data_IF_075926143267
#
_entry.id   IF_075926143267
#
_cell.length_a   1.000
_cell.length_b   1.000
_cell.length_c   1.000
_cell.angle_alpha   90.00
_cell.angle_beta   90.00
_cell.angle_gamma   90.00
#
_symmetry.space_group_name_H-M   'P 1'
#
loop_
_entity.id
_entity.type
_entity.pdbx_description
1 polymer ?
#
# COMPACT_ATOMS: atom_id res chain seq x y z
N UNK A 1 -26.41 -33.43 5.01
CA UNK A 1 -26.34 -32.10 4.62
C UNK A 1 -24.86 -32.12 4.81
N UNK A 2 -23.95 -31.85 3.34
CA UNK A 2 -22.67 -31.82 3.27
C UNK A 2 -22.10 -29.87 3.85
N UNK A 3 -21.22 -29.85 4.72
CA UNK A 3 -20.69 -28.85 4.52
C UNK A 3 -20.04 -27.99 3.16
N UNK A 4 -20.33 -27.09 2.81
CA UNK A 4 -19.69 -26.23 1.72
C UNK A 4 -18.26 -26.26 1.84
N UNK A 5 -17.30 -26.73 1.69
CA UNK A 5 -16.22 -27.29 1.67
C UNK A 5 -15.68 -25.61 0.82
N UNK A 6 -14.98 -24.52 1.56
CA UNK A 6 -15.15 -23.04 1.06
C UNK A 6 -13.50 -23.13 0.71
N UNK A 7 -13.21 -23.39 -0.25
CA UNK A 7 -11.40 -23.32 -0.69
C UNK A 7 -10.97 -22.37 0.07
N UNK A 8 -9.79 -22.93 0.55
CA UNK A 8 -8.76 -22.00 1.07
C UNK A 8 -8.56 -20.72 -0.06
N UNK A 9 -8.30 -19.40 0.46
CA UNK A 9 -9.08 -18.19 -0.05
C UNK A 9 -7.57 -18.27 -0.95
N UNK A 10 -7.80 -18.15 -2.52
CA UNK A 10 -6.53 -17.90 -3.06
C UNK A 10 -6.09 -16.65 -2.86
N UNK A 11 -4.97 -16.29 -2.33
CA UNK A 11 -4.17 -15.55 -1.51
C UNK A 11 -4.46 -14.32 -2.77
N UNK A 12 -4.95 -13.04 -1.83
CA UNK A 12 -4.54 -12.09 -2.88
C UNK A 12 -3.35 -11.52 -3.84
N UNK A 13 -3.74 -11.74 -4.59
CA UNK A 13 -1.59 -12.00 -5.83
C UNK A 13 -1.19 -10.40 -5.35
N UNK A 14 0.11 -10.62 -6.40
CA UNK A 14 1.29 -9.74 -6.18
C UNK A 14 0.89 -8.65 -6.78
N UNK A 15 -0.27 -7.97 -7.04
CA UNK A 15 -0.40 -6.90 -7.83
C UNK A 15 -0.83 -6.89 -9.37
N UNK A 16 0.43 -7.84 -9.51
CA UNK A 16 1.25 -7.61 -11.05
C UNK A 16 0.69 -8.97 -11.99
N UNK A 17 0.35 -10.02 -11.19
CA UNK A 17 -0.17 -11.52 -11.80
C UNK A 17 -0.97 -12.14 -11.25
N UNK A 18 -1.86 -13.26 -11.77
CA UNK A 18 -2.83 -14.14 -11.13
C UNK A 18 -3.67 -13.66 -10.32
N UNK A 19 -4.94 -13.79 -9.31
CA UNK A 19 -5.48 -13.06 -9.10
C UNK A 19 -5.53 -11.63 -8.59
N UNK A 20 -6.17 -11.11 -8.88
CA UNK A 20 -5.87 -9.53 -8.21
C UNK A 20 -6.58 -9.33 -7.08
N UNK A 21 -6.75 -8.15 -6.43
CA UNK A 21 -7.80 -7.24 -5.55
C UNK A 21 -9.14 -7.49 -5.98
N UNK A 22 -9.21 -7.37 -7.16
CA UNK A 22 -10.71 -7.43 -7.77
C UNK A 22 -11.91 -8.91 -7.92
N UNK A 23 -10.66 -9.55 -7.33
CA UNK A 23 -11.95 -10.84 -7.23
C UNK A 23 -11.44 -11.86 -5.80
N UNK A 24 -10.29 -11.62 -5.60
CA UNK A 24 -10.03 -12.13 -4.09
C UNK A 24 -8.78 -11.37 -3.28
N UNK A 25 -9.21 -10.95 -1.80
CA UNK A 25 -8.57 -10.71 -1.23
C UNK A 25 -8.24 -11.47 0.08
N UNK A 26 -7.38 -11.46 1.42
CA UNK A 26 -7.10 -11.92 2.11
C UNK A 26 -8.42 -12.23 3.28
N UNK A 27 -9.28 -11.26 2.69
CA UNK A 27 -10.63 -11.22 4.02
C UNK A 27 -11.86 -11.28 3.17
N UNK A 28 -11.71 -11.08 1.46
CA UNK A 28 -13.05 -11.53 1.15
C UNK A 28 -12.89 -11.89 -0.32
N UNK A 29 -13.73 -12.80 -1.34
CA UNK A 29 -13.61 -13.18 -2.25
C UNK A 29 -15.17 -12.74 -3.17
N UNK A 30 -15.13 -13.07 -4.19
CA UNK A 30 -16.35 -13.28 -5.24
C UNK A 30 -17.01 -11.67 -5.09
N UNK A 31 -18.09 -11.58 -4.84
CA UNK A 31 -19.35 -10.51 -4.75
C UNK A 31 -18.86 -9.67 -4.20
N UNK A 32 -18.27 -10.19 -2.81
CA UNK A 32 -18.13 -8.87 -1.72
C UNK A 32 -17.07 -8.89 -2.23
N UNK A 33 -15.72 -9.31 -2.49
CA UNK A 33 -14.26 -8.35 -2.73
C UNK A 33 -14.89 -7.33 -4.00
N UNK A 34 -15.53 -7.74 -4.91
CA UNK A 34 -16.15 -6.97 -5.81
C UNK A 34 -16.90 -5.59 -5.62
N UNK A 35 -17.33 -5.69 -4.78
CA UNK A 35 -18.21 -4.32 -3.94
C UNK A 35 -16.94 -3.64 -2.96
N UNK A 36 -15.89 -4.44 -2.39
CA UNK A 36 -15.18 -3.90 -1.87
C UNK A 36 -13.94 -3.25 -2.55
N UNK A 37 -13.47 -3.54 -3.63
CA UNK A 37 -13.22 -3.18 -4.68
C UNK A 37 -13.93 -2.11 -5.50
N UNK A 38 -14.96 -1.96 -5.45
CA UNK A 38 -15.77 -0.54 -5.89
C UNK A 38 -15.38 0.60 -5.26
N UNK A 39 -16.16 0.54 -3.67
CA UNK A 39 -16.14 0.79 -2.87
C UNK A 39 -14.23 1.66 -2.55
N UNK A 40 -13.24 0.78 -2.45
CA UNK A 40 -12.04 1.13 -2.31
C UNK A 40 -11.80 2.07 -3.78
N UNK A 41 -11.95 1.61 -4.37
CA UNK A 41 -11.39 2.95 -5.67
C UNK A 41 -12.15 4.10 -5.74
N UNK A 42 -13.92 4.51 -5.89
CA UNK A 42 -14.44 5.36 -5.85
C UNK A 42 -14.10 6.46 -4.36
N UNK A 43 -13.52 5.80 -3.29
CA UNK A 43 -13.33 6.52 -2.58
C UNK A 43 -12.00 6.97 -2.06
N UNK A 44 -11.30 5.82 -1.94
CA UNK A 44 -10.05 6.10 -2.06
C UNK A 44 -8.79 5.93 -3.09
N UNK A 45 -9.00 4.96 -3.44
CA UNK A 45 -7.51 4.54 -4.63
C UNK A 45 -7.73 5.56 -6.15
N UNK A 46 -8.83 5.67 -6.83
CA UNK A 46 -8.87 6.76 -7.81
C UNK A 46 -8.85 8.44 -7.72
N UNK A 47 -9.20 8.53 -6.37
CA UNK A 47 -9.08 9.93 -6.13
C UNK A 47 -7.90 10.72 -5.56
N UNK A 48 -7.07 9.32 -5.12
CA UNK A 48 -5.75 9.61 -4.75
C UNK A 48 -4.69 9.73 -5.88
N UNK A 49 -5.29 8.94 -6.93
CA UNK A 49 -4.28 9.51 -8.19
C UNK A 49 -4.57 10.60 -9.12
N UNK A 50 -5.44 11.16 -9.03
CA UNK A 50 -6.37 12.61 -9.56
C UNK A 50 -5.68 13.20 -8.60
N UNK A 51 -5.51 13.73 -7.35
CA UNK A 51 -5.21 14.26 -6.36
C UNK A 51 -3.52 14.34 -6.32
N UNK A 52 -2.85 13.29 -6.54
CA UNK A 52 -1.67 13.40 -6.90
C UNK A 52 -0.99 13.87 -8.27
N UNK A 53 -1.90 13.85 -9.49
CA UNK A 53 -1.68 14.25 -10.29
C UNK A 53 -1.87 16.19 -10.22
N UNK A 54 -2.64 16.26 -9.83
CA UNK A 54 -3.47 17.61 -9.76
C UNK A 54 -2.16 18.85 -9.35
N UNK A 55 -1.66 17.83 -8.00
CA UNK A 55 -0.87 18.56 -6.69
C UNK A 55 1.02 18.61 -7.50
N UNK A 56 1.03 18.11 -8.37
CA UNK A 56 2.18 17.89 -9.75
C UNK A 56 1.94 18.60 -10.51
N UNK A 57 1.82 19.90 -10.11
CA UNK A 57 2.71 20.68 -11.28
C UNK A 57 3.82 22.05 -11.02
N UNK A 58 4.48 21.79 -12.85
CA UNK A 58 5.62 22.37 -12.84
C UNK A 58 5.66 23.56 -12.85
N UNK A 59 4.34 24.72 -13.29
CA UNK A 59 4.45 25.68 -13.05
C UNK A 59 3.71 26.21 -11.47
N UNK A 60 3.43 25.71 -10.58
CA UNK A 60 3.50 26.11 -9.08
C UNK A 60 4.50 25.60 -8.20
N UNK A 61 5.86 25.12 -9.13
CA UNK A 61 6.34 23.97 -8.20
C UNK A 61 6.22 23.09 -6.78
N UNK A 62 4.91 22.91 -7.48
CA UNK A 62 4.29 21.76 -6.61
C UNK A 62 4.96 19.94 -7.11
N UNK A 63 5.09 19.21 -6.01
CA UNK A 63 5.66 17.99 -6.70
C UNK A 63 4.51 16.94 -5.66
N UNK A 64 4.55 15.65 -6.25
CA UNK A 64 3.56 15.32 -5.59
C UNK A 64 4.38 13.84 -5.73
N UNK A 65 4.50 12.78 -4.64
CA UNK A 65 4.49 11.12 -4.86
C UNK A 65 3.66 10.25 -4.25
N UNK A 66 3.15 9.15 -4.91
CA UNK A 66 2.44 8.46 -4.50
C UNK A 66 2.80 6.86 -4.15
N UNK A 67 2.18 6.52 -2.68
CA UNK A 67 2.21 5.01 -2.47
C UNK A 67 1.02 4.66 -1.99
N UNK A 68 1.58 2.90 -2.26
CA UNK A 68 0.07 1.93 -1.77
C UNK A 68 0.73 1.11 -0.43
N UNK A 69 -0.11 1.18 0.36
CA UNK A 69 0.51 -0.27 2.12
C UNK A 69 -0.27 -0.99 1.27
N UNK A 70 0.34 -2.40 1.35
CA UNK A 70 0.03 -3.87 0.64
C UNK A 70 0.39 -4.55 1.15
N UNK A 71 0.77 -4.47 2.84
CA UNK A 71 0.92 -5.80 3.94
C UNK A 71 -0.30 -6.31 4.37
N UNK A 72 -0.91 -7.61 4.26
CA UNK A 72 -1.84 -8.12 4.03
C UNK A 72 -1.96 -7.92 5.58
N UNK A 73 -3.43 -7.81 6.29
CA UNK A 73 -5.04 -7.58 5.20
C UNK A 73 -4.66 -6.39 4.62
N UNK A 74 -4.16 -5.13 4.62
CA UNK A 74 -4.24 -3.74 4.35
C UNK A 74 -5.57 -3.40 4.32
N UNK A 75 -6.03 -3.44 5.22
CA UNK A 75 -7.03 -2.46 5.87
C UNK A 75 -6.77 -0.59 6.07
N UNK A 76 -8.39 0.24 5.92
CA UNK A 76 -8.26 0.82 6.06
C UNK A 76 -7.50 1.95 7.21
N UNK A 77 -6.34 2.14 7.08
CA UNK A 77 -5.72 2.88 8.44
C UNK A 77 -4.47 2.64 8.99
N UNK A 78 -4.42 1.23 8.33
CA UNK A 78 -3.47 -0.27 8.94
C UNK A 78 -1.97 0.90 9.09
N UNK A 79 -1.94 1.30 7.52
CA UNK A 79 -0.43 2.09 7.10
C UNK A 79 -0.27 2.92 8.60
N UNK A 80 -1.24 3.56 9.28
CA UNK A 80 -1.06 4.52 10.16
C UNK A 80 0.51 3.80 11.39
N UNK A 81 0.06 2.78 11.78
CA UNK A 81 0.62 1.76 12.83
C UNK A 81 1.70 1.24 12.51
N UNK A 82 1.88 1.67 11.33
CA UNK A 82 3.50 1.29 10.75
C UNK A 82 4.33 2.32 10.88
N UNK A 83 3.89 3.58 10.83
CA UNK A 83 4.77 4.74 10.67
C UNK A 83 4.83 5.64 12.15
N UNK A 84 3.15 5.33 12.66
CA UNK A 84 3.29 6.39 14.51
C UNK A 84 3.90 5.34 15.35
N UNK A 85 3.23 3.79 14.93
CA UNK A 85 3.48 2.97 16.13
C UNK A 85 2.26 2.60 17.21
N UNK A 86 2.35 1.96 17.84
CA UNK A 86 3.08 0.63 17.76
C UNK A 86 2.58 -0.73 16.58
N UNK A 87 3.85 -0.79 16.12
CA UNK A 87 3.77 -1.67 15.19
C UNK A 87 3.04 -2.94 15.22
N UNK A 88 2.19 -3.45 13.78
CA UNK A 88 0.90 -4.73 14.25
C UNK A 88 2.19 -5.69 14.12
N UNK A 89 1.94 -7.06 14.49
CA UNK A 89 2.81 -8.34 14.30
C UNK A 89 3.40 -8.42 13.18
N UNK A 90 2.45 -7.80 12.22
CA UNK A 90 2.47 -8.45 10.69
C UNK A 90 3.24 -7.28 9.96
N UNK A 91 3.74 -5.81 10.66
CA UNK A 91 4.44 -5.32 9.78
C UNK A 91 6.14 -5.19 10.77
N UNK A 92 6.96 -5.88 10.07
CA UNK A 92 8.33 -5.89 10.55
C UNK A 92 9.13 -4.60 10.20
N UNK A 93 9.90 -4.88 11.15
CA UNK A 93 10.65 -3.59 11.79
C UNK A 93 11.32 -2.75 10.68
N UNK A 94 11.97 -3.09 9.65
CA UNK A 94 12.38 -2.63 8.35
C UNK A 94 11.69 -1.94 7.53
N UNK A 95 10.46 -2.89 7.37
CA UNK A 95 9.33 -2.00 6.90
C UNK A 95 9.39 -0.83 7.35
N UNK A 96 8.51 -0.89 8.94
CA UNK A 96 8.68 0.22 9.60
C UNK A 96 9.24 1.55 9.34
N UNK A 97 10.55 0.56 9.60
CA UNK A 97 11.74 1.71 9.72
C UNK A 97 11.60 2.75 7.85
N UNK A 98 11.29 1.54 7.05
CA UNK A 98 11.58 2.74 5.48
C UNK A 98 10.20 3.51 5.78
N UNK A 99 9.08 3.07 5.61
CA UNK A 99 7.92 4.31 5.97
C UNK A 99 8.24 5.59 6.97
N UNK A 100 8.76 5.00 7.83
CA UNK A 100 9.58 6.39 8.85
C UNK A 100 10.16 7.29 8.30
N UNK A 101 11.37 6.47 7.26
CA UNK A 101 12.29 7.56 6.96
C UNK A 101 11.25 8.32 5.93
N UNK A 102 10.56 7.33 5.16
CA UNK A 102 10.11 8.27 3.60
C UNK A 102 9.18 9.27 4.20
N UNK A 103 8.32 9.21 5.14
CA UNK A 103 7.64 10.36 5.56
C UNK A 103 8.26 11.14 6.66
N UNK A 104 9.32 11.01 7.38
CA UNK A 104 10.59 12.11 7.93
C UNK A 104 10.91 12.31 6.91
N UNK A 105 11.36 12.36 5.57
CA UNK A 105 11.98 12.86 4.92
C UNK A 105 11.26 13.72 3.95
N UNK A 106 10.09 13.45 3.72
CA UNK A 106 9.33 14.00 2.90
C UNK A 106 8.39 14.96 3.88
N UNK A 107 9.11 15.19 5.28
CA UNK A 107 7.84 16.69 5.86
C UNK A 107 9.60 17.36 6.15
N UNK A 108 10.53 16.72 5.80
CA UNK A 108 11.91 17.46 6.57
C UNK A 108 12.39 18.34 5.28
N UNK A 109 12.47 17.68 3.73
CA UNK A 109 13.06 17.73 2.70
C UNK A 109 12.29 18.28 1.71
N UNK A 110 10.64 17.58 1.64
CA UNK A 110 9.60 17.83 0.78
C UNK A 110 10.04 16.44 -0.08
N UNK A 111 10.63 15.31 -0.30
CA UNK A 111 10.97 14.64 -0.80
C UNK A 111 11.21 13.49 0.01
N UNK A 112 10.49 12.56 -0.21
CA UNK A 112 9.90 10.82 0.26
C UNK A 112 11.09 9.72 0.10
N UNK A 113 12.31 10.28 -0.70
CA UNK A 113 13.25 9.61 -1.41
C UNK A 113 14.31 9.22 0.01
N UNK A 114 14.73 8.39 0.00
CA UNK A 114 16.24 7.59 1.32
C UNK A 114 17.47 8.77 1.20
N UNK A 115 17.42 9.26 -0.25
CA UNK A 115 18.98 9.94 -0.36
C UNK A 115 18.26 11.49 -0.93
N UNK A 116 17.91 12.27 0.18
CA UNK A 116 16.88 13.27 -0.48
C UNK A 116 18.11 14.36 -0.87
N UNK A 117 17.93 15.65 -1.87
CA UNK A 117 18.37 16.34 -2.72
C UNK A 117 19.07 17.10 -1.71
N UNK A 118 20.27 17.62 -1.65
CA UNK A 118 20.94 18.22 -0.59
C UNK A 118 21.56 17.89 0.72
N UNK A 119 21.14 17.10 1.04
CA UNK A 119 22.03 16.14 1.88
C UNK A 119 23.36 15.75 1.36
N UNK A 120 23.53 15.72 0.44
CA UNK A 120 24.98 16.07 -0.48
C UNK A 120 25.74 17.13 -0.41
N UNK A 121 24.99 18.08 0.24
CA UNK A 121 25.37 19.51 0.09
C UNK A 121 27.14 19.49 1.17
N UNK A 122 28.54 18.73 0.99
CA UNK A 122 29.67 18.76 1.18
C UNK A 122 30.45 18.05 0.43
N UNK A 123 31.29 18.36 0.20
CA UNK A 123 32.34 17.57 -0.94
C UNK A 123 32.99 16.76 0.16
N UNK A 124 33.20 15.29 0.04
CA UNK A 124 33.75 14.13 0.84
C UNK A 124 33.43 12.88 -0.13
N UNK A 125 34.13 12.76 -0.76
CA UNK A 125 34.68 11.64 -2.01
C UNK A 125 34.48 10.24 -1.33
N UNK A 126 34.03 10.03 0.07
CA UNK A 126 33.79 8.87 0.39
C UNK A 126 31.99 8.57 1.73
N UNK A 127 31.17 8.73 1.62
CA UNK A 127 30.16 8.10 2.07
C UNK A 127 29.53 7.28 1.27
N UNK A 128 29.91 6.11 1.87
CA UNK A 128 28.62 4.86 1.67
C UNK A 128 27.28 5.52 2.23
N UNK A 129 25.99 5.90 1.39
CA UNK A 129 25.01 5.98 1.46
C UNK A 129 24.59 5.44 2.96
N UNK A 130 24.45 5.88 3.83
CA UNK A 130 24.29 5.53 5.00
C UNK A 130 22.61 5.30 5.19
N UNK A 131 21.90 4.41 3.84
CA UNK A 131 21.02 3.76 4.27
C UNK A 131 21.58 2.51 4.75
N UNK A 132 21.10 1.75 5.86
CA UNK A 132 21.24 0.92 7.13
C UNK A 132 20.13 0.32 6.46
N UNK A 133 19.62 0.48 5.46
CA UNK A 133 18.57 -0.56 4.98
C UNK A 133 19.36 -1.32 3.68
N UNK A 134 19.76 -2.75 4.17
CA UNK A 134 20.91 -3.40 3.43
C UNK A 134 19.90 -4.19 2.62
N UNK A 135 18.92 -4.24 2.31
CA UNK A 135 18.32 -5.18 1.36
C UNK A 135 17.78 -5.03 0.32
N UNK A 136 18.19 -5.41 -1.17
CA UNK A 136 17.57 -5.00 -2.34
C UNK A 136 16.74 -4.54 -2.84
N UNK A 137 15.62 -4.85 -2.05
CA UNK A 137 13.97 -4.32 -2.22
C UNK A 137 13.85 -2.59 -1.47
N UNK A 138 15.27 -1.94 -0.87
CA UNK A 138 15.20 -0.85 -0.59
C UNK A 138 15.80 0.28 -1.46
N UNK A 139 16.49 -0.61 -2.82
CA UNK A 139 17.11 0.70 -3.71
C UNK A 139 16.13 0.92 -4.20
N UNK A 140 14.95 1.03 -4.62
CA UNK A 140 13.99 1.47 -5.04
C UNK A 140 13.44 2.72 -4.52
N UNK A 141 14.00 3.06 -3.20
CA UNK A 141 13.69 4.11 -2.17
C UNK A 141 14.77 5.26 -2.05
N UNK A 142 15.55 4.80 -2.88
CA UNK A 142 17.04 5.89 -3.13
C UNK A 142 15.83 7.22 -4.15
N UNK A 143 15.47 6.53 -4.73
CA UNK A 143 15.17 7.76 -6.07
C UNK A 143 13.65 7.31 -6.26
N UNK A 144 12.63 8.17 -5.45
CA UNK A 144 11.51 8.16 -5.93
C UNK A 144 10.87 8.79 -6.54
N UNK A 145 10.31 8.28 -7.22
CA UNK A 145 10.06 9.49 -9.03
C UNK A 145 8.49 10.22 -8.13
N UNK A 146 8.22 11.39 -8.68
CA UNK A 146 7.51 11.98 -8.78
C UNK A 146 6.51 11.33 -9.64
N UNK A 147 5.04 11.46 -8.84
CA UNK A 147 3.44 10.88 -9.40
C UNK A 147 3.01 11.87 -10.63
N UNK A 148 2.83 11.32 -11.75
CA UNK A 148 2.47 12.52 -12.43
C UNK A 148 1.42 11.42 -13.40
N UNK A 149 0.55 12.20 -14.52
CA UNK A 149 -0.30 11.38 -15.14
C UNK A 149 0.35 10.67 -16.53
N UNK A 150 1.77 11.57 -16.79
CA UNK A 150 2.46 11.10 -17.81
C UNK A 150 3.23 9.97 -16.89
N UNK A 151 3.91 10.05 -16.05
CA UNK A 151 4.49 9.09 -15.30
C UNK A 151 3.64 8.54 -13.73
N UNK A 152 2.90 7.59 -14.50
CA UNK A 152 2.30 7.21 -13.01
C UNK A 152 2.77 6.12 -12.32
N UNK A 153 4.22 6.81 -12.06
CA UNK A 153 5.15 5.17 -11.06
C UNK A 153 4.34 5.82 -9.88
N UNK A 154 4.47 4.90 -8.91
CA UNK A 154 3.83 4.62 -7.28
C UNK A 154 4.77 3.52 -6.31
N UNK A 155 5.04 3.87 -5.45
CA UNK A 155 6.04 2.98 -4.32
C UNK A 155 4.44 2.03 -3.65
N UNK A 156 5.06 0.71 -3.61
CA UNK A 156 4.54 -0.28 -3.31
C UNK A 156 5.12 -0.79 -1.89
N UNK A 157 4.44 -0.83 -0.86
CA UNK A 157 5.25 -0.93 0.59
C UNK A 157 4.58 -2.26 0.98
N UNK A 158 5.19 -3.39 1.02
CA UNK A 158 4.86 -5.06 1.04
C UNK A 158 5.66 -5.72 1.64
N UNK A 159 5.04 -6.59 2.40
CA UNK A 159 5.75 -8.13 2.95
C UNK A 159 5.40 -9.03 2.51
N UNK A 160 6.23 -10.41 2.53
CA UNK A 160 6.21 -11.15 2.49
C UNK A 160 6.76 -12.60 3.50
N UNK A 161 6.68 -13.82 3.57
CA UNK A 161 7.55 -14.63 4.27
C UNK A 161 7.04 -14.52 5.85
N UNK A 162 7.51 -14.98 6.91
CA UNK A 162 6.97 -14.86 8.01
C UNK A 162 6.71 -16.18 8.57
N UNK A 163 5.92 -16.52 10.11
CA UNK A 163 5.68 -17.67 10.37
C UNK A 163 3.82 -16.93 10.36
N UNK A 164 3.32 -18.32 10.39
CA UNK A 164 1.68 -17.56 10.33
C UNK A 164 1.42 -17.79 11.85
N UNK A 165 0.35 -16.49 11.47
CA UNK A 165 -0.25 -16.78 12.60
C UNK A 165 -2.05 -15.97 12.36
N UNK A 166 -3.07 -16.77 13.55
CA UNK A 166 -4.70 -16.35 13.16
C UNK A 166 -4.98 -14.89 13.73
N UNK A 167 -5.36 -14.16 12.76
CA UNK A 167 -5.93 -12.93 12.58
C UNK A 167 -7.91 -12.54 12.86
N UNK A 168 -8.06 -11.90 13.98
CA UNK A 168 -9.54 -11.87 13.52
C UNK A 168 -9.80 -10.77 12.71
N UNK A 169 -10.16 -10.48 11.26
CA UNK A 169 -10.27 -9.41 10.40
C UNK A 169 -11.67 -8.65 10.70
N UNK A 170 -12.80 -9.42 10.84
CA UNK A 170 -14.03 -8.80 10.99
C UNK A 170 -14.48 -9.50 12.35
N UNK A 171 -15.28 -8.66 12.94
CA UNK A 171 -15.72 -9.02 14.47
C UNK A 171 -17.18 -8.77 14.94
N UNK A 172 -17.79 -9.40 15.42
CA UNK A 172 -19.48 -9.14 15.69
C UNK A 172 -19.43 -7.44 16.64
N UNK A 173 -18.41 -7.42 17.51
CA UNK A 173 -18.21 -6.61 18.80
C UNK A 173 -17.17 -5.21 17.76
N UNK A 174 -17.61 -4.15 17.97
CA UNK A 174 -16.68 -2.94 17.80
C UNK A 174 -15.97 -3.13 18.81
N UNK A 175 -14.31 -3.23 18.66
CA UNK A 175 -13.48 -3.19 20.03
C UNK A 175 -12.46 -1.90 19.69
N UNK A 176 -13.36 -1.56 18.63
CA UNK A 176 -12.42 0.61 18.29
C UNK A 176 -12.29 0.86 17.02
N UNK A 177 -11.70 2.08 17.01
CA UNK A 177 -11.79 2.54 15.95
C UNK A 177 -11.37 2.10 14.04
N UNK A 178 -10.70 0.75 14.51
CA UNK A 178 -10.25 0.00 13.41
C UNK A 178 -10.65 -1.35 13.27
N UNK A 179 -11.47 -1.58 13.97
CA UNK A 179 -12.12 -3.13 13.27
C UNK A 179 -13.07 -3.03 12.44
N UNK A 180 -13.34 -3.88 11.89
CA UNK A 180 -13.79 -4.20 10.68
C UNK A 180 -15.07 -4.85 11.46
N UNK A 181 -16.26 -4.35 11.44
CA UNK A 181 -17.44 -4.95 12.33
C UNK A 181 -18.16 -5.78 11.03
N UNK A 182 -18.94 -6.97 11.60
CA UNK A 182 -19.63 -8.07 10.84
C UNK A 182 -20.46 -8.51 11.28
N UNK A 183 -21.23 -9.32 10.67
CA UNK A 183 -22.18 -10.38 11.54
C UNK A 183 -21.71 -11.52 12.15
N UNK A 184 -20.76 -12.15 11.81
CA UNK A 184 -20.23 -12.86 12.41
C UNK A 184 -18.57 -12.61 12.43
N UNK A 185 -17.71 -13.35 13.48
CA UNK A 185 -16.46 -13.41 13.61
C UNK A 185 -15.91 -14.01 12.14
N UNK A 186 -14.55 -13.43 11.59
CA UNK A 186 -13.90 -13.94 10.33
C UNK A 186 -12.16 -13.87 11.00
N UNK A 187 -11.72 -15.07 10.79
CA UNK A 187 -10.35 -15.37 11.22
C UNK A 187 -9.77 -15.84 9.52
N UNK A 188 -8.59 -14.91 9.67
CA UNK A 188 -7.41 -15.16 8.73
C UNK A 188 -6.38 -15.14 9.04
N UNK A 189 -5.44 -16.67 8.18
CA UNK A 189 -4.37 -16.23 8.60
C UNK A 189 -3.09 -15.33 8.16
N UNK A 190 -2.52 -14.45 8.67
CA UNK A 190 -1.59 -13.71 8.23
C UNK A 190 -0.17 -14.00 8.60
N UNK A 191 1.20 -13.36 8.51
CA UNK A 191 2.42 -13.91 9.23
C UNK A 191 3.40 -12.80 9.72
N UNK A 192 3.81 -13.18 10.68
CA UNK A 192 4.22 -12.50 11.63
C UNK A 192 5.83 -12.72 11.45
N UNK A 193 6.87 -12.03 12.52
CA UNK A 193 8.40 -12.74 12.46
C UNK A 193 8.08 -14.01 13.66
N UNK A 194 8.70 -14.49 13.48
CA UNK A 194 10.17 -14.41 12.45
C UNK A 194 9.98 -14.55 10.82
N UNK A 195 10.83 -14.24 9.86
CA UNK A 195 11.16 -14.48 8.70
C UNK A 195 10.30 -13.79 7.97
N UNK A 196 10.05 -12.36 8.28
CA UNK A 196 9.04 -11.86 7.54
C UNK A 196 10.53 -10.99 6.17
N UNK A 197 9.95 -10.77 5.11
CA UNK A 197 11.02 -10.65 3.70
C UNK A 197 10.02 -9.25 3.28
N UNK A 198 10.76 -8.10 3.23
CA UNK A 198 9.97 -6.72 2.64
C UNK A 198 10.21 -6.88 0.93
N UNK A 199 8.65 -6.65 0.27
CA UNK A 199 8.18 -6.57 -1.06
C UNK A 199 8.10 -5.05 -1.29
N UNK A 200 8.92 -4.18 -1.29
CA UNK A 200 8.86 -2.43 -1.53
C UNK A 200 9.46 -2.58 -2.80
N UNK A 201 8.40 -2.23 -3.91
CA UNK A 201 8.65 -2.22 -5.51
C UNK A 201 8.01 -0.80 -5.95
N UNK A 202 9.34 -0.15 -7.06
CA UNK A 202 8.49 0.47 -7.83
C UNK A 202 7.30 -0.04 -9.27
N UNK A 203 6.49 0.60 -8.69
CA UNK A 203 5.53 0.03 -9.99
C UNK A 203 4.65 1.06 -10.62
N UNK A 204 3.97 0.83 -12.00
CA UNK A 204 3.31 1.92 -12.44
C UNK A 204 1.69 1.27 -12.14
N UNK A 205 1.00 2.52 -11.73
CA UNK A 205 0.11 2.66 -11.26
C UNK A 205 -1.20 2.33 -11.97
N UNK A 206 -1.08 2.81 -12.94
CA UNK A 206 -2.23 2.77 -14.30
C UNK A 206 -2.00 1.18 -14.93
N UNK A 207 -1.14 0.21 -13.99
CA UNK A 207 -1.45 -1.26 -15.28
C UNK A 207 -1.42 -1.39 -13.81
N UNK A 208 -1.01 -1.25 -12.75
CA UNK A 208 -1.12 -2.53 -11.76
C UNK A 208 -2.43 -2.72 -11.13
N UNK A 209 -2.73 -3.63 -10.37
CA UNK A 209 -3.68 -4.85 -9.89
C UNK A 209 -4.75 -4.74 -11.07
N UNK A 210 -4.11 -5.27 -12.31
CA UNK A 210 -5.43 -5.68 -13.24
C UNK A 210 -6.05 -4.46 -14.20
N UNK A 211 -4.92 -3.15 -14.38
CA UNK A 211 -5.28 -2.03 -14.84
C UNK A 211 -5.84 -1.20 -14.29
N UNK A 212 -5.60 -0.91 -13.26
CA UNK A 212 -6.50 0.11 -12.19
C UNK A 212 -6.50 1.32 -12.47
N UNK A 213 -5.42 2.10 -13.60
CA UNK A 213 -5.38 3.32 -14.61
C UNK A 213 -7.01 3.20 -15.12
N UNK A 214 -7.30 2.34 -16.00
CA UNK A 214 -8.66 1.93 -17.14
C UNK A 214 -10.23 2.18 -15.84
N UNK A 215 -9.57 1.46 -14.46
CA UNK A 215 -10.95 1.64 -13.33
C UNK A 215 -10.64 3.02 -13.49
N UNK A 216 -9.87 3.41 -12.83
CA UNK A 216 -10.44 4.80 -12.44
C UNK A 216 -10.17 6.35 -13.72
N UNK A 217 -10.11 5.79 -14.92
CA UNK A 217 -10.74 6.54 -15.86
C UNK A 217 -12.15 6.46 -16.16
N UNK A 218 -12.81 5.15 -15.78
CA UNK A 218 -13.73 4.73 -15.58
C UNK A 218 -14.82 5.61 -14.53
N UNK A 219 -14.48 5.47 -13.40
CA UNK A 219 -14.90 6.35 -12.29
C UNK A 219 -14.87 7.66 -12.97
N UNK A 220 -13.91 8.34 -12.94
CA UNK A 220 -13.91 9.73 -13.56
C UNK A 220 -14.51 10.46 -14.36
N UNK A 221 -15.00 9.96 -15.34
CA UNK A 221 -16.54 9.50 -16.89
C UNK A 221 -17.32 9.43 -15.78
N UNK A 222 -17.82 9.03 -14.89
CA UNK A 222 -19.18 9.05 -14.58
C UNK A 222 -19.25 9.88 -13.15
N UNK A 223 -18.21 10.31 -12.34
CA UNK A 223 -18.48 11.19 -11.35
C UNK A 223 -19.16 12.41 -11.18
N UNK A 224 -19.84 12.89 -11.88
CA UNK A 224 -20.57 13.73 -12.18
C UNK A 224 -21.93 13.15 -11.97
N UNK A 225 -22.04 12.02 -11.49
CA UNK A 225 -23.77 11.36 -11.54
C UNK A 225 -23.81 10.39 -10.43
N UNK A 226 -22.56 9.96 -10.10
CA UNK A 226 -22.20 9.30 -8.97
C UNK A 226 -22.03 9.62 -7.65
N UNK A 227 -22.64 9.57 -6.94
CA UNK A 227 -22.97 10.44 -5.19
C UNK A 227 -21.67 9.74 -4.45
N UNK A 228 -21.27 10.63 -3.89
CA UNK A 228 -19.68 9.99 -3.06
C UNK A 228 -19.81 11.31 -2.03
#
# INVERSE_FOLDING_TARGET
>A
MASPHIPSPEKGGSGDSGATAVTTSQIASGHQQRANAILGETTFMCPSYWLATAFNSPQTGHHSWKYQYSVPAALHGYDLEAYFGPARRNQGPELTRALQISWGNFVSFGDPSTTPPGAGGASDGNRSSRSTLSEPSYAVLERWPEFSGSDPRMMVFNQTGGTPYEFTAVQVRNDGPLTVVGDRDMNVTLYSEPGLRNDIRLVDAYTWEGGRGTRCDFWRSIGAIVPE
#
